data_IF_970332602690
#
_entry.id   IF_970332602690
#
_cell.length_a   1.000
_cell.length_b   1.000
_cell.length_c   1.000
_cell.angle_alpha   90.00
_cell.angle_beta   90.00
_cell.angle_gamma   90.00
#
_symmetry.space_group_name_H-M   'P 1'
#
loop_
_entity.id
_entity.type
_entity.pdbx_description
1 polymer ?
#
# COMPACT_ATOMS: atom_id res chain seq x y z
N UNK A 1 20.88 29.20 -23.72
CA UNK A 1 22.56 28.62 -23.93
C UNK A 1 22.08 27.37 -22.74
N UNK A 2 22.13 26.22 -22.98
CA UNK A 2 21.83 25.22 -21.85
C UNK A 2 23.59 25.16 -21.38
N UNK A 3 24.04 25.53 -19.97
CA UNK A 3 25.38 24.70 -19.61
C UNK A 3 25.21 23.43 -19.36
N UNK A 4 25.92 22.49 -20.53
CA UNK A 4 25.95 21.31 -20.15
C UNK A 4 26.60 20.68 -18.95
N UNK A 5 25.91 20.71 -17.60
CA UNK A 5 26.95 20.68 -16.33
C UNK A 5 27.21 18.97 -16.52
N UNK A 6 28.54 18.57 -17.05
CA UNK A 6 29.15 17.63 -17.56
C UNK A 6 30.76 17.27 -17.26
N UNK A 7 31.33 18.35 -16.19
CA UNK A 7 32.72 17.78 -15.64
C UNK A 7 32.64 17.86 -14.45
N UNK A 8 33.75 17.06 -14.03
CA UNK A 8 33.94 16.87 -12.54
C UNK A 8 34.07 17.36 -11.73
N UNK A 9 34.37 18.67 -12.13
CA UNK A 9 34.38 20.00 -10.66
C UNK A 9 32.54 20.39 -10.96
N UNK A 10 31.91 20.00 -11.82
CA UNK A 10 30.41 20.93 -11.93
C UNK A 10 29.90 19.68 -10.59
N UNK A 11 30.21 18.28 -10.70
CA UNK A 11 29.62 17.19 -9.82
C UNK A 11 30.33 17.29 -8.56
N UNK A 12 31.37 17.77 -8.12
CA UNK A 12 31.46 18.17 -6.73
C UNK A 12 31.09 18.82 -5.98
N UNK A 13 30.57 20.43 -7.00
CA UNK A 13 30.29 21.67 -6.49
C UNK A 13 28.72 21.37 -6.00
N UNK A 14 27.79 20.40 -6.98
CA UNK A 14 26.87 19.57 -6.64
C UNK A 14 26.63 19.07 -5.42
N UNK A 15 27.50 17.96 -5.39
CA UNK A 15 27.32 17.30 -4.25
C UNK A 15 27.71 17.67 -2.70
N UNK A 16 28.75 19.40 -2.86
CA UNK A 16 29.07 20.12 -1.52
C UNK A 16 28.20 20.53 -1.30
N UNK A 17 27.14 21.22 -2.17
CA UNK A 17 26.24 21.98 -2.38
C UNK A 17 24.50 20.59 -1.49
N UNK A 18 24.50 20.03 -2.13
CA UNK A 18 24.08 18.74 -1.19
C UNK A 18 23.90 18.51 -0.02
N UNK A 19 25.21 18.24 0.29
CA UNK A 19 25.53 18.26 1.86
C UNK A 19 25.56 19.58 2.68
N UNK A 20 25.75 20.83 2.41
CA UNK A 20 25.36 21.62 2.91
C UNK A 20 23.34 21.48 3.03
N UNK A 21 22.59 20.93 2.58
CA UNK A 21 21.62 21.17 2.62
C UNK A 21 20.72 21.95 1.48
N UNK A 22 21.76 22.23 0.39
CA UNK A 22 21.35 23.23 -0.39
C UNK A 22 21.17 22.31 -1.46
N UNK A 23 19.45 22.40 -2.32
CA UNK A 23 19.33 21.95 -3.70
C UNK A 23 19.97 23.02 -4.70
N UNK A 24 21.43 22.45 -5.19
CA UNK A 24 21.92 23.11 -6.45
C UNK A 24 21.56 23.35 -7.50
N UNK A 25 19.97 22.65 -7.82
CA UNK A 25 19.38 22.42 -9.01
C UNK A 25 18.24 23.69 -9.09
N UNK A 26 17.92 24.26 -7.87
CA UNK A 26 17.13 25.36 -7.78
C UNK A 26 17.97 26.41 -7.77
N UNK A 27 19.50 26.83 -7.11
CA UNK A 27 19.66 27.97 -7.49
C UNK A 27 20.44 28.50 -9.17
N UNK A 28 20.10 27.49 -9.75
CA UNK A 28 20.52 27.74 -11.02
C UNK A 28 19.00 27.66 -11.91
N UNK A 29 19.13 29.16 -12.55
CA UNK A 29 18.29 29.94 -13.33
C UNK A 29 17.37 28.84 -14.34
N UNK A 30 16.62 28.13 -13.50
CA UNK A 30 15.31 27.89 -14.42
C UNK A 30 14.57 28.96 -14.28
N UNK A 31 14.61 29.54 -15.71
CA UNK A 31 13.32 30.92 -15.79
C UNK A 31 12.00 30.88 -15.02
N UNK A 32 11.45 31.63 -13.83
CA UNK A 32 10.52 31.17 -13.74
C UNK A 32 9.00 31.40 -15.21
N UNK A 33 8.65 30.44 -14.87
CA UNK A 33 7.34 30.46 -15.71
C UNK A 33 7.30 31.81 -16.54
N UNK A 34 6.88 32.55 -15.56
CA UNK A 34 7.15 34.21 -15.95
C UNK A 34 7.61 34.81 -17.19
N UNK A 35 9.30 34.28 -17.33
CA UNK A 35 10.22 34.20 -17.80
C UNK A 35 10.21 34.49 -19.46
N UNK A 36 8.95 32.87 -19.43
CA UNK A 36 9.25 32.03 -20.45
C UNK A 36 7.69 32.46 -21.16
N UNK A 37 7.78 33.69 -21.85
CA UNK A 37 6.70 34.53 -22.18
C UNK A 37 6.18 33.44 -23.53
N UNK A 38 7.25 33.07 -24.45
CA UNK A 38 6.78 32.29 -25.50
C UNK A 38 6.22 30.47 -25.18
N UNK A 39 7.33 30.20 -24.01
CA UNK A 39 6.71 28.85 -24.03
C UNK A 39 5.86 28.62 -22.74
N UNK A 40 5.47 29.33 -22.38
CA UNK A 40 4.14 29.57 -21.11
C UNK A 40 2.97 29.45 -21.73
N UNK A 41 2.58 29.68 -23.25
CA UNK A 41 1.53 30.00 -23.84
C UNK A 41 0.84 28.33 -24.18
N UNK A 42 2.05 27.45 -24.19
CA UNK A 42 2.13 25.85 -24.55
C UNK A 42 2.55 25.17 -23.68
N UNK A 43 3.26 25.13 -22.81
CA UNK A 43 3.80 24.23 -21.41
C UNK A 43 3.48 24.10 -20.36
N UNK A 44 2.90 23.78 -19.40
CA UNK A 44 3.54 23.56 -17.62
C UNK A 44 1.76 24.84 -17.52
N UNK A 45 0.96 25.52 -18.40
CA UNK A 45 -0.11 26.34 -17.47
C UNK A 45 -0.95 25.90 -16.80
N UNK A 46 -1.03 24.76 -16.31
CA UNK A 46 -1.57 24.76 -14.96
C UNK A 46 -0.89 24.53 -13.85
N UNK A 47 0.71 24.14 -14.01
CA UNK A 47 1.50 23.71 -12.98
C UNK A 47 1.94 25.03 -12.06
N UNK A 48 1.74 24.87 -11.27
CA UNK A 48 1.91 25.98 -9.86
C UNK A 48 3.43 25.92 -9.55
N UNK A 49 3.58 24.66 -9.21
CA UNK A 49 5.58 24.45 -8.94
C UNK A 49 5.90 23.32 -9.64
N UNK A 50 7.30 23.15 -9.60
CA UNK A 50 7.97 21.76 -9.85
C UNK A 50 8.95 21.85 -7.97
N UNK A 51 8.79 20.64 -7.29
CA UNK A 51 9.44 20.50 -6.07
C UNK A 51 10.86 18.43 -6.62
N UNK A 52 11.95 19.35 -6.38
CA UNK A 52 12.69 17.93 -6.55
C UNK A 52 12.40 17.05 -5.33
N UNK A 53 12.19 15.61 -5.65
CA UNK A 53 12.21 14.94 -4.73
C UNK A 53 13.41 13.95 -4.45
N UNK A 54 13.43 13.49 -3.24
CA UNK A 54 15.00 12.94 -2.73
C UNK A 54 15.16 11.35 -3.96
N UNK A 55 15.99 11.21 -4.33
CA UNK A 55 16.41 9.71 -4.98
C UNK A 55 15.80 8.67 -3.96
N UNK A 56 15.23 7.51 -4.85
CA UNK A 56 15.52 6.34 -3.73
C UNK A 56 16.30 5.90 -3.12
N UNK A 57 17.69 6.33 -3.83
CA UNK A 57 18.79 5.77 -2.77
C UNK A 57 18.61 6.58 -1.77
N UNK A 58 18.55 7.60 -2.13
CA UNK A 58 18.70 8.70 -0.26
C UNK A 58 17.66 7.74 0.42
N UNK A 59 16.24 8.03 -0.16
CA UNK A 59 15.37 7.54 0.69
C UNK A 59 15.71 6.20 2.24
N UNK A 60 16.18 5.36 0.95
CA UNK A 60 16.35 3.78 1.65
C UNK A 60 17.77 3.92 2.30
N UNK A 61 18.80 4.71 2.12
CA UNK A 61 20.17 4.77 2.97
C UNK A 61 19.48 5.57 4.09
N UNK A 62 18.58 6.88 4.15
CA UNK A 62 18.33 7.66 4.92
C UNK A 62 17.83 6.98 6.42
N UNK A 63 16.66 5.73 5.75
CA UNK A 63 15.99 4.73 6.30
C UNK A 63 15.90 3.29 6.37
N UNK A 64 17.06 3.03 6.13
CA UNK A 64 17.18 1.45 5.92
C UNK A 64 16.32 0.21 6.76
N UNK A 65 16.21 -0.98 6.25
CA UNK A 65 15.72 -2.04 6.93
C UNK A 65 16.99 -2.52 7.87
N UNK A 66 16.41 -2.93 8.91
CA UNK A 66 17.19 -3.67 9.82
C UNK A 66 16.91 -4.96 9.40
N UNK A 67 18.14 -5.80 9.83
CA UNK A 67 18.38 -7.05 9.38
C UNK A 67 17.23 -7.88 9.93
N UNK A 68 16.72 -8.14 10.72
CA UNK A 68 15.07 -8.47 11.23
C UNK A 68 13.87 -7.93 10.34
N UNK A 69 14.10 -6.57 10.03
CA UNK A 69 13.30 -6.45 8.86
C UNK A 69 12.84 -6.92 7.45
N UNK A 70 14.31 -7.72 7.40
CA UNK A 70 14.82 -8.07 5.89
C UNK A 70 14.18 -9.23 6.01
N UNK A 71 14.69 -10.42 7.13
CA UNK A 71 13.80 -11.50 7.23
C UNK A 71 12.37 -11.78 7.64
N UNK A 72 11.83 -10.46 7.80
CA UNK A 72 10.27 -10.71 8.04
C UNK A 72 9.76 -10.79 6.28
N UNK A 73 10.76 -9.64 5.91
CA UNK A 73 9.72 -9.61 4.09
C UNK A 73 10.34 -10.64 3.48
N UNK A 74 11.75 -11.76 3.55
CA UNK A 74 11.71 -12.62 2.46
C UNK A 74 11.17 -13.83 3.08
N UNK A 75 11.31 -14.01 3.69
CA UNK A 75 10.67 -14.96 4.46
C UNK A 75 8.70 -14.75 4.78
N UNK A 76 7.68 -13.95 5.00
CA UNK A 76 6.64 -13.47 3.93
C UNK A 76 6.55 -13.70 2.89
N UNK A 77 7.48 -13.10 2.20
CA UNK A 77 7.48 -13.32 1.01
C UNK A 77 7.71 -15.05 -0.19
N UNK A 78 8.11 -15.73 1.60
CA UNK A 78 8.05 -17.41 0.41
C UNK A 78 6.64 -17.69 1.34
N UNK A 79 6.32 -17.72 2.24
CA UNK A 79 4.90 -17.84 2.75
C UNK A 79 3.93 -17.46 2.18
N UNK A 80 3.71 -16.45 1.52
CA UNK A 80 2.50 -15.91 0.55
C UNK A 80 2.59 -17.36 -0.88
N UNK A 81 4.22 -17.24 -1.11
CA UNK A 81 4.02 -17.79 -2.31
C UNK A 81 3.62 -19.35 -2.17
N UNK A 82 3.97 -20.16 -0.60
CA UNK A 82 3.57 -21.27 -0.23
C UNK A 82 1.99 -21.35 -0.52
N UNK A 83 1.48 -20.27 0.18
CA UNK A 83 -0.57 -20.67 0.03
C UNK A 83 -0.75 -20.54 -1.56
N UNK A 84 -0.12 -19.45 -1.81
CA UNK A 84 -0.60 -19.12 -3.67
C UNK A 84 -0.16 -20.34 -4.42
N UNK A 85 0.76 -21.30 -4.19
CA UNK A 85 0.48 -22.69 -4.75
C UNK A 85 0.20 -23.85 -4.10
N UNK A 86 -0.68 -23.53 -2.73
CA UNK A 86 -1.52 -24.95 -2.60
C UNK A 86 0.03 -25.42 -1.50
N UNK A 87 0.91 -25.40 -1.35
CA UNK A 87 1.96 -25.81 -0.72
C UNK A 87 1.73 -25.71 1.40
N UNK A 88 1.13 -24.55 1.40
CA UNK A 88 0.58 -24.27 2.90
C UNK A 88 -0.80 -24.13 2.64
N UNK A 89 -1.46 -24.74 3.39
CA UNK A 89 -2.73 -24.70 3.36
C UNK A 89 -3.29 -23.50 4.09
N UNK A 90 -3.12 -22.81 4.82
CA UNK A 90 -3.50 -21.33 5.45
C UNK A 90 -4.03 -20.19 4.56
N UNK A 91 -5.04 -19.73 4.91
CA UNK A 91 -5.51 -19.23 3.95
C UNK A 91 -5.22 -17.58 4.03
N UNK A 92 -4.38 -17.18 3.13
CA UNK A 92 -3.90 -15.44 3.36
C UNK A 92 -4.84 -14.69 3.37
N UNK A 93 -4.58 -13.74 4.42
CA UNK A 93 -5.68 -12.50 4.81
C UNK A 93 -4.87 -11.37 4.98
N UNK A 94 -5.10 -10.55 3.93
CA UNK A 94 -4.55 -9.18 3.81
C UNK A 94 -5.51 -8.30 4.52
N UNK A 95 -5.49 -7.91 5.81
CA UNK A 95 -6.15 -7.13 6.81
C UNK A 95 -5.40 -5.89 7.38
N UNK A 96 -5.87 -5.00 7.46
CA UNK A 96 -5.65 -3.32 7.90
C UNK A 96 -6.67 -2.40 6.92
N UNK A 97 -5.92 -0.54 7.50
CA UNK A 97 -6.85 0.24 7.36
C UNK A 97 -7.33 0.51 5.60
N UNK A 98 -8.24 1.02 4.85
CA UNK A 98 -8.59 1.46 3.46
C UNK A 98 -7.43 1.95 3.14
N UNK A 99 -7.46 3.11 3.69
CA UNK A 99 -5.74 4.04 3.56
C UNK A 99 -5.16 4.59 4.90
N UNK A 100 -3.21 4.47 5.21
CA UNK A 100 -2.86 4.96 6.15
C UNK A 100 -2.94 6.61 5.76
N UNK A 101 -3.94 7.20 6.73
CA UNK A 101 -3.88 8.97 7.06
C UNK A 101 -3.32 8.66 8.22
N UNK A 102 -3.08 8.69 9.04
CA UNK A 102 -2.44 8.61 10.20
C UNK A 102 -1.39 7.60 10.75
N UNK A 103 -0.06 7.82 10.41
CA UNK A 103 0.68 6.24 10.96
C UNK A 103 0.99 6.73 12.07
N UNK A 104 0.58 7.18 13.10
CA UNK A 104 0.46 6.73 14.58
C UNK A 104 -0.64 5.76 15.04
N UNK A 105 -1.60 5.81 14.42
CA UNK A 105 -3.29 4.92 14.37
C UNK A 105 -2.96 3.74 13.39
N UNK A 106 -2.27 4.01 12.65
CA UNK A 106 -1.85 2.70 11.88
C UNK A 106 -0.48 1.74 12.81
N UNK A 107 0.10 2.10 13.34
CA UNK A 107 1.20 1.23 14.18
C UNK A 107 0.24 1.09 15.35
N UNK A 108 -0.10 1.47 15.71
CA UNK A 108 -1.32 0.78 17.01
C UNK A 108 -2.23 0.11 16.35
N UNK A 109 -2.56 -0.16 15.32
CA UNK A 109 -3.51 -1.19 14.89
C UNK A 109 -2.43 -2.38 14.39
N UNK A 110 -1.39 -2.16 14.07
CA UNK A 110 -0.14 -3.07 13.66
C UNK A 110 0.19 -3.42 15.10
N UNK A 111 0.28 -3.09 16.45
CA UNK A 111 1.01 -3.81 17.23
C UNK A 111 -0.68 -4.89 17.91
N UNK A 112 -1.70 -4.43 17.66
CA UNK A 112 -2.95 -5.68 17.83
C UNK A 112 -3.03 -6.44 17.08
N UNK A 113 -2.73 -5.97 15.70
CA UNK A 113 -2.93 -7.24 14.84
C UNK A 113 -1.62 -8.15 14.92
N UNK A 114 -0.53 -7.77 15.36
CA UNK A 114 0.70 -8.50 15.41
C UNK A 114 0.19 -9.71 16.98
N UNK A 115 -0.06 -9.14 17.92
CA UNK A 115 -0.29 -10.05 19.10
C UNK A 115 -1.46 -11.23 18.45
N UNK A 116 -2.63 -10.65 17.88
CA UNK A 116 -3.78 -11.26 17.50
C UNK A 116 -3.02 -12.46 16.12
N UNK A 117 -2.09 -12.02 15.62
CA UNK A 117 -1.57 -12.80 14.55
C UNK A 117 -0.51 -14.28 15.22
N UNK A 118 -0.05 -13.76 16.26
CA UNK A 118 0.93 -14.99 17.02
C UNK A 118 0.33 -15.93 17.90
N UNK A 119 -1.27 -15.72 17.95
CA UNK A 119 -2.38 -16.30 18.62
C UNK A 119 -3.44 -17.04 17.54
N UNK A 120 -2.85 -16.73 16.42
CA UNK A 120 -3.61 -17.51 14.90
C UNK A 120 -2.54 -17.97 14.29
N UNK A 121 -1.71 -17.99 13.91
CA UNK A 121 -0.41 -17.98 13.13
C UNK A 121 -0.73 -19.76 12.52
N UNK A 122 -0.56 -21.15 13.42
CA UNK A 122 -1.13 -21.97 13.09
C UNK A 122 -1.92 -22.20 11.96
N UNK A 123 -3.32 -21.13 11.21
CA UNK A 123 -4.55 -21.41 10.95
C UNK A 123 -4.77 -20.29 9.91
N UNK A 124 -4.23 -18.91 9.84
CA UNK A 124 -3.90 -17.99 8.90
C UNK A 124 -2.50 -17.66 8.33
N UNK A 125 -2.30 -16.71 7.84
CA UNK A 125 -1.09 -16.39 6.85
C UNK A 125 -1.46 -14.67 7.03
N UNK A 126 -1.33 -14.34 8.08
CA UNK A 126 -1.93 -12.54 8.15
C UNK A 126 -0.55 -11.51 7.87
N UNK A 127 -1.34 -10.59 6.97
CA UNK A 127 -0.54 -10.18 6.43
C UNK A 127 -1.16 -8.67 6.67
N UNK A 128 -0.36 -6.94 7.08
CA UNK A 128 -1.16 -5.88 7.21
C UNK A 128 -1.28 -5.28 5.88
N UNK A 129 -2.80 -4.95 5.60
CA UNK A 129 -2.77 -4.07 4.65
C UNK A 129 -1.96 -2.71 4.76
N UNK A 130 -1.50 -2.14 4.09
CA UNK A 130 -0.92 -0.53 4.32
C UNK A 130 -1.13 0.31 3.23
N UNK A 131 -2.11 0.92 3.20
CA UNK A 131 -2.54 1.33 1.88
C UNK A 131 -2.06 2.51 1.82
N UNK A 132 -0.96 3.66 0.94
CA UNK A 132 -0.57 5.01 0.72
C UNK A 132 -1.30 5.73 -0.23
N UNK A 133 -1.68 5.11 -1.19
CA UNK A 133 -2.69 5.78 -2.22
C UNK A 133 -3.69 5.85 -2.66
N UNK A 134 -4.56 6.49 -3.12
CA UNK A 134 -6.26 6.00 -3.27
C UNK A 134 -6.31 6.61 -4.41
N UNK A 135 -6.37 5.69 -5.80
CA UNK A 135 -6.83 6.16 -6.75
C UNK A 135 -8.26 7.28 -6.59
N UNK A 136 -8.57 7.84 -7.68
CA UNK A 136 -9.77 8.99 -7.03
C UNK A 136 -10.15 9.31 -8.83
N UNK A 137 -11.27 9.86 -9.56
CA UNK A 137 -11.50 9.89 -10.66
C UNK A 137 -11.71 11.52 -10.97
N UNK A 138 -11.94 11.99 -10.25
CA UNK A 138 -12.19 13.42 -9.76
C UNK A 138 -11.37 14.09 -8.64
N UNK A 139 -12.16 14.19 -7.30
CA UNK A 139 -11.71 14.76 -6.07
C UNK A 139 -11.68 13.70 -5.20
N UNK A 140 -10.69 14.20 -4.06
CA UNK A 140 -10.70 13.99 -2.88
C UNK A 140 -9.22 13.14 -2.60
N UNK A 141 -9.00 13.18 -0.96
CA UNK A 141 -7.47 13.34 -1.24
C UNK A 141 -6.57 11.77 -1.96
N UNK A 142 -5.69 12.14 -2.53
CA UNK A 142 -4.94 10.65 -2.85
C UNK A 142 -4.30 9.72 -2.44
N UNK A 143 -4.03 10.27 -0.59
CA UNK A 143 -3.54 9.15 -0.06
C UNK A 143 -2.37 9.61 0.90
N UNK A 144 -1.51 9.24 1.34
CA UNK A 144 -0.85 10.07 2.78
C UNK A 144 0.82 10.01 1.87
N UNK A 145 0.92 9.49 0.83
CA UNK A 145 2.49 9.77 0.04
C UNK A 145 2.03 11.01 -1.07
N UNK A 146 0.76 11.49 -1.36
CA UNK A 146 0.36 12.51 -2.20
C UNK A 146 0.04 13.83 -1.47
N UNK A 147 -0.61 13.40 -0.29
CA UNK A 147 -0.92 14.48 0.48
C UNK A 147 -1.26 14.16 2.32
N UNK A 148 0.31 14.27 2.74
CA UNK A 148 0.43 13.80 4.18
C UNK A 148 0.13 14.45 5.23
N UNK A 149 -0.84 15.72 5.05
CA UNK A 149 -1.17 16.82 5.49
C UNK A 149 -2.65 17.29 5.82
N UNK A 150 -3.23 16.27 4.35
CA UNK A 150 -4.74 16.44 4.17
C UNK A 150 -4.79 17.84 4.04
N UNK A 151 -4.05 19.03 4.02
CA UNK A 151 -4.71 20.30 3.20
C UNK A 151 -4.37 20.56 2.33
N UNK A 152 -3.85 19.53 1.21
CA UNK A 152 -4.13 19.92 -0.79
C UNK A 152 -2.67 20.77 -0.67
N UNK A 153 -1.61 20.86 0.49
CA UNK A 153 -0.25 20.97 0.24
C UNK A 153 0.60 20.01 -0.48
N UNK A 154 0.24 19.13 -1.03
CA UNK A 154 0.90 17.88 -1.75
C UNK A 154 2.49 17.51 -1.63
N UNK A 155 3.06 17.89 -0.28
CA UNK A 155 4.17 17.66 0.13
C UNK A 155 4.82 16.32 0.19
N UNK A 156 4.56 15.23 -1.34
CA UNK A 156 5.14 14.73 -1.65
C UNK A 156 6.11 14.12 -1.03
N UNK A 157 7.39 14.82 -0.48
CA UNK A 157 8.79 14.56 -0.07
C UNK A 157 8.27 14.48 1.46
N UNK A 158 7.87 14.84 1.93
CA UNK A 158 7.43 14.03 3.78
C UNK A 158 6.21 13.07 3.41
N UNK A 159 5.60 13.03 2.31
CA UNK A 159 4.66 11.63 2.12
C UNK A 159 5.79 10.44 2.05
N UNK A 160 6.50 10.42 1.09
CA UNK A 160 7.51 9.95 0.80
C UNK A 160 8.20 8.86 1.87
N UNK A 161 8.88 10.05 3.00
CA UNK A 161 9.68 9.85 4.07
C UNK A 161 8.57 8.74 5.32
N UNK A 162 7.57 9.25 5.62
CA UNK A 162 6.33 9.16 6.28
C UNK A 162 6.22 7.31 5.93
N UNK A 163 5.25 7.57 4.45
CA UNK A 163 5.31 6.16 4.01
C UNK A 163 6.23 5.20 4.43
N UNK A 164 7.29 5.45 4.00
CA UNK A 164 8.92 4.71 5.00
C UNK A 164 8.75 4.37 6.40
N UNK A 165 8.43 5.35 6.91
CA UNK A 165 8.83 4.93 8.44
C UNK A 165 7.77 4.16 9.03
N UNK A 166 6.30 4.24 8.24
CA UNK A 166 5.09 3.35 8.82
C UNK A 166 5.46 2.29 8.50
N UNK A 167 6.10 1.67 7.02
CA UNK A 167 6.23 0.67 7.07
C UNK A 167 7.14 -0.15 7.88
N UNK A 168 8.56 0.61 8.02
CA UNK A 168 9.84 0.03 9.26
C UNK A 168 8.71 0.00 10.19
N UNK A 169 8.39 0.65 10.55
CA UNK A 169 7.78 0.60 12.09
C UNK A 169 6.59 -0.48 12.19
N UNK A 170 5.71 -0.90 11.15
CA UNK A 170 4.66 -2.17 11.19
C UNK A 170 5.72 -3.54 10.98
N UNK A 171 6.99 -3.51 10.28
CA UNK A 171 8.26 -4.64 9.93
C UNK A 171 8.47 -5.00 11.44
N UNK A 172 8.93 -3.91 12.36
CA UNK A 172 9.64 -3.80 13.95
C UNK A 172 8.40 -4.25 14.51
N UNK A 173 7.23 -4.07 14.72
CA UNK A 173 6.14 -4.71 15.07
C UNK A 173 5.77 -6.58 14.40
N UNK A 174 6.69 -7.23 13.80
CA UNK A 174 7.15 -8.29 13.24
C UNK A 174 5.74 -8.66 12.59
N UNK A 175 4.95 -8.12 11.74
CA UNK A 175 3.88 -8.06 10.32
C UNK A 175 4.62 -7.99 8.99
N UNK A 176 4.17 -8.80 8.51
CA UNK A 176 4.69 -8.42 6.76
C UNK A 176 3.48 -7.46 6.46
N UNK A 177 4.04 -6.26 5.22
CA UNK A 177 3.26 -5.41 4.63
C UNK A 177 2.87 -5.58 3.38
N UNK A 178 1.32 -5.50 2.99
CA UNK A 178 0.79 -5.49 1.89
C UNK A 178 0.46 -3.91 1.14
N UNK A 179 0.75 -3.45 0.08
CA UNK A 179 0.43 -2.35 -0.67
C UNK A 179 -0.26 -2.44 -2.03
N UNK A 180 -0.84 -1.60 -2.40
CA UNK A 180 -1.39 -1.48 -3.74
C UNK A 180 -0.43 -0.08 -4.39
N UNK A 181 -0.30 -0.53 -5.79
CA UNK A 181 0.79 0.33 -6.31
C UNK A 181 -0.06 1.03 -7.45
N UNK A 182 -0.27 2.17 -7.47
CA UNK A 182 -1.06 3.25 -7.95
C UNK A 182 -0.30 3.82 -8.66
N UNK A 183 0.83 4.76 -7.65
CA UNK A 183 2.21 5.96 -9.14
C UNK A 183 3.09 4.47 -9.37
N UNK A 184 3.64 4.60 -10.93
CA UNK A 184 4.90 3.34 -10.99
C UNK A 184 6.24 3.73 -9.98
N UNK A 185 6.47 4.99 -9.92
CA UNK A 185 7.15 5.67 -9.55
C UNK A 185 7.63 5.49 -7.71
N UNK A 186 6.47 4.78 -7.09
CA UNK A 186 6.39 5.13 -5.67
C UNK A 186 7.09 3.91 -5.27
N UNK A 187 6.83 2.71 -6.14
CA UNK A 187 7.80 1.54 -5.37
C UNK A 187 9.35 1.78 -5.59
N UNK A 188 10.24 2.13 -5.87
CA UNK A 188 10.99 2.58 -5.34
C UNK A 188 11.43 3.26 -4.49
N UNK A 189 10.93 3.82 -3.77
CA UNK A 189 11.34 4.51 -2.39
C UNK A 189 10.75 3.39 -1.20
N UNK A 190 9.79 1.78 -1.50
CA UNK A 190 9.42 1.01 -0.53
C UNK A 190 8.71 -0.25 -0.39
N UNK A 191 9.37 -0.42 -1.75
CA UNK A 191 9.27 -2.10 -2.29
C UNK A 191 9.81 -2.69 -1.73
N UNK A 192 11.29 -2.24 -1.14
CA UNK A 192 11.58 -3.66 -0.24
C UNK A 192 11.57 -4.51 0.85
N UNK A 193 10.52 -3.17 1.61
CA UNK A 193 9.90 -3.43 2.66
C UNK A 193 8.17 -4.21 2.64
N UNK A 194 7.77 -4.59 1.29
CA UNK A 194 6.40 -5.05 0.83
C UNK A 194 6.48 -6.65 0.81
N UNK A 195 5.75 -7.47 1.47
CA UNK A 195 5.51 -8.37 1.10
C UNK A 195 4.77 -8.86 0.30
N UNK A 196 3.51 -8.25 0.19
CA UNK A 196 2.53 -8.92 -1.16
C UNK A 196 2.45 -7.61 -1.46
N UNK A 197 2.18 -6.72 -3.10
CA UNK A 197 1.82 -5.83 -3.90
C UNK A 197 0.18 -6.48 -4.37
N UNK A 198 -0.75 -5.12 -4.32
CA UNK A 198 -1.67 -5.15 -5.90
C UNK A 198 -1.47 -4.43 -6.77
N UNK A 199 -1.76 -4.41 -7.82
CA UNK A 199 -2.58 -3.37 -8.92
C UNK A 199 -4.05 -3.66 -8.92
N UNK A 200 -4.35 -2.54 -8.67
CA UNK A 200 -5.67 -1.63 -8.73
C UNK A 200 -6.62 -2.28 -9.96
N UNK A 201 -7.80 -2.28 -9.63
CA UNK A 201 -9.17 -2.33 -10.66
C UNK A 201 -9.19 -1.70 -12.32
N UNK A 202 -8.55 -0.78 -11.82
CA UNK A 202 -8.10 0.76 -12.38
C UNK A 202 -6.90 0.57 -13.53
N UNK A 203 -6.06 -0.10 -12.82
CA UNK A 203 -4.68 -0.31 -13.38
C UNK A 203 -4.11 -1.34 -13.77
N UNK A 204 -5.11 -2.46 -14.40
CA UNK A 204 -4.87 -3.87 -14.48
C UNK A 204 -4.99 -4.18 -15.88
N UNK A 205 -5.26 -3.15 -16.61
CA UNK A 205 -4.67 -3.43 -18.02
C UNK A 205 -3.57 -2.09 -18.92
N UNK A 206 -3.20 -1.32 -17.89
CA UNK A 206 -2.19 -0.50 -18.03
C UNK A 206 -1.09 -1.24 -18.30
N UNK A 207 -0.13 -1.28 -19.30
CA UNK A 207 0.94 -1.83 -19.58
C UNK A 207 2.21 -1.15 -18.71
N UNK A 208 2.04 0.06 -17.94
CA UNK A 208 3.28 0.46 -17.07
C UNK A 208 2.95 -0.08 -15.56
N UNK A 209 2.11 -0.76 -15.83
CA UNK A 209 1.79 -1.30 -14.17
C UNK A 209 1.96 -2.68 -14.46
N UNK A 210 1.27 -3.49 -15.39
CA UNK A 210 2.33 -5.03 -16.20
C UNK A 210 3.41 -4.84 -15.77
N UNK A 211 4.36 -4.22 -16.36
CA UNK A 211 5.64 -4.07 -16.67
C UNK A 211 6.30 -3.78 -14.62
N UNK A 212 5.84 -2.96 -14.61
CA UNK A 212 6.33 -2.82 -12.93
C UNK A 212 6.21 -4.29 -12.03
N UNK A 213 4.44 -4.76 -12.26
CA UNK A 213 4.40 -5.90 -11.62
C UNK A 213 5.51 -6.82 -11.82
N UNK A 214 5.98 -7.01 -13.25
CA UNK A 214 6.59 -7.92 -13.44
C UNK A 214 8.32 -7.78 -13.31
N UNK A 215 9.15 -6.57 -12.56
CA UNK A 215 10.11 -6.11 -12.37
C UNK A 215 10.12 -6.05 -10.59
N UNK A 216 9.14 -6.21 -10.05
CA UNK A 216 8.92 -6.22 -8.74
C UNK A 216 8.87 -7.82 -7.82
N UNK A 217 9.45 -7.93 -6.57
CA UNK A 217 10.24 -9.04 -5.97
C UNK A 217 9.37 -9.87 -5.33
N UNK A 218 8.10 -9.15 -4.89
CA UNK A 218 7.04 -9.92 -3.79
C UNK A 218 6.58 -10.47 -5.07
N UNK A 219 5.21 -11.43 -4.44
CA UNK A 219 3.67 -11.96 -5.39
C UNK A 219 2.88 -10.58 -5.56
N UNK A 220 2.14 -10.59 -6.70
CA UNK A 220 1.38 -9.34 -6.76
C UNK A 220 -0.02 -9.85 -7.36
N UNK A 221 -0.59 -9.51 -6.54
CA UNK A 221 -2.19 -9.82 -7.13
C UNK A 221 -2.70 -8.42 -7.67
N UNK A 222 -3.12 -8.96 -9.18
CA UNK A 222 -3.81 -8.17 -9.88
C UNK A 222 -5.73 -7.82 -9.56
N UNK A 223 -5.94 -6.87 -9.30
CA UNK A 223 -7.93 -7.06 -9.17
C UNK A 223 -8.16 -7.08 -10.04
N UNK A 224 -9.63 -8.20 -10.25
CA UNK A 224 -10.41 -7.48 -11.42
C UNK A 224 -11.44 -5.90 -11.90
N UNK A 225 -11.12 -6.13 -12.96
CA UNK A 225 -12.00 -4.99 -13.68
C UNK A 225 -12.45 -4.12 -12.77
N UNK A 226 -12.64 -3.24 -13.66
CA UNK A 226 -14.58 -2.22 -12.61
C UNK A 226 -15.48 -3.08 -13.02
N UNK A 227 -15.56 -3.43 -14.59
CA UNK A 227 -17.26 -4.08 -14.47
C UNK A 227 -17.22 -5.20 -14.08
N UNK A 228 -16.48 -5.92 -13.48
CA UNK A 228 -16.24 -7.42 -12.68
C UNK A 228 -15.74 -8.16 -13.75
N UNK A 229 -14.94 -7.86 -14.57
CA UNK A 229 -14.50 -8.43 -15.13
C UNK A 229 -13.33 -9.48 -15.26
N UNK A 230 -13.08 -10.82 -15.15
CA UNK A 230 -11.76 -11.48 -14.82
C UNK A 230 -10.68 -11.80 -15.41
N UNK A 231 -10.51 -11.63 -17.14
CA UNK A 231 -10.51 -12.10 -18.10
C UNK A 231 -8.77 -11.23 -18.04
N UNK A 232 -8.80 -9.79 -18.11
CA UNK A 232 -7.41 -9.12 -17.98
C UNK A 232 -6.64 -9.13 -16.64
N UNK A 233 -6.83 -9.81 -15.92
CA UNK A 233 -6.60 -9.90 -14.67
C UNK A 233 -5.66 -11.39 -14.49
N UNK A 234 -6.70 -12.09 -14.95
CA UNK A 234 -6.13 -13.36 -15.22
C UNK A 234 -4.86 -14.07 -16.12
N UNK A 235 -5.55 -12.91 -17.22
CA UNK A 235 -4.23 -12.99 -18.20
C UNK A 235 -2.76 -12.60 -18.31
N UNK A 236 -2.91 -11.26 -17.03
CA UNK A 236 -1.56 -10.82 -16.30
C UNK A 236 -0.93 -11.52 -15.39
N UNK A 237 -1.90 -12.40 -14.55
CA UNK A 237 -0.98 -12.62 -13.39
C UNK A 237 -0.70 -13.95 -13.20
N UNK A 238 -1.33 -14.69 -14.57
CA UNK A 238 -0.83 -16.47 -14.49
C UNK A 238 -0.81 -16.93 -13.39
N UNK A 239 -2.38 -17.21 -12.76
CA UNK A 239 -3.05 -17.28 -11.42
C UNK A 239 -2.89 -18.36 -11.58
N UNK A 240 -2.14 -18.15 -9.84
CA UNK A 240 -2.09 -19.21 -9.00
C UNK A 240 -3.28 -19.23 -7.71
N UNK A 241 -3.52 -18.32 -7.51
CA UNK A 241 -4.72 -18.47 -5.87
C UNK A 241 -5.58 -17.16 -6.67
N UNK A 242 -6.88 -17.75 -5.89
CA UNK A 242 -7.99 -16.53 -5.73
C UNK A 242 -7.85 -15.96 -4.47
N UNK A 243 -7.68 -14.55 -4.32
CA UNK A 243 -7.97 -13.72 -2.73
C UNK A 243 -9.46 -12.79 -3.15
N UNK A 244 -10.16 -13.39 -2.50
CA UNK A 244 -11.58 -12.31 -2.55
C UNK A 244 -11.86 -11.00 -1.57
N UNK A 245 -11.89 -10.15 -2.08
CA UNK A 245 -11.83 -9.12 -1.86
C UNK A 245 -13.06 -9.01 -0.86
N UNK A 246 -13.15 -8.84 0.35
CA UNK A 246 -14.55 -8.53 1.25
C UNK A 246 -15.34 -7.46 1.01
N UNK A 247 -13.87 -6.49 1.09
CA UNK A 247 -14.93 -4.69 1.64
C UNK A 247 -15.30 -3.91 0.49
N UNK A 248 -14.84 -4.30 -0.72
CA UNK A 248 -15.10 -3.48 -2.67
C UNK A 248 -16.92 -4.23 -2.86
N UNK A 249 -16.59 -4.72 -3.97
CA UNK A 249 -17.77 -5.24 -4.56
C UNK A 249 -19.04 -6.15 -4.00
N UNK A 250 -17.94 -7.26 -2.94
CA UNK A 250 -18.52 -8.10 -2.95
C UNK A 250 -19.90 -7.87 -2.00
N UNK A 251 -19.35 -6.33 -0.57
CA UNK A 251 -19.88 -6.05 0.56
C UNK A 251 -20.97 -4.53 -0.02
N UNK A 252 -20.72 -4.09 -1.34
CA UNK A 252 -21.30 -3.14 -1.82
C UNK A 252 -20.39 -1.79 -0.46
N UNK A 253 -19.48 -1.80 -0.52
CA UNK A 253 -18.42 -0.76 0.13
C UNK A 253 -19.01 -0.77 1.58
N UNK A 254 -20.28 -1.77 2.05
CA UNK A 254 -21.09 -1.25 3.30
C UNK A 254 -20.16 -2.38 4.51
N UNK A 255 -19.32 -1.87 5.14
CA UNK A 255 -18.60 -2.91 6.46
C UNK A 255 -19.14 -3.90 7.47
N UNK A 256 -20.83 -4.19 7.51
CA UNK A 256 -21.46 -4.77 7.86
C UNK A 256 -21.86 -6.13 7.21
N UNK A 257 -21.87 -6.01 5.72
CA UNK A 257 -21.83 -6.63 4.83
C UNK A 257 -20.29 -7.49 4.14
N UNK A 258 -19.57 -6.87 5.23
CA UNK A 258 -17.99 -6.70 4.52
C UNK A 258 -17.80 -8.46 6.06
N UNK A 259 -18.49 -7.75 7.08
CA UNK A 259 -18.81 -9.05 7.37
C UNK A 259 -19.40 -10.24 7.32
N UNK A 260 -19.93 -10.61 6.93
CA UNK A 260 -21.35 -11.27 6.70
C UNK A 260 -19.96 -12.19 5.02
N UNK A 261 -19.88 -11.70 4.28
CA UNK A 261 -18.76 -12.09 3.48
C UNK A 261 -17.49 -12.66 3.49
N UNK A 262 -17.07 -12.37 4.98
CA UNK A 262 -16.10 -13.27 5.81
C UNK A 262 -16.72 -14.52 6.16
N UNK A 263 -17.63 -14.39 6.79
CA UNK A 263 -18.61 -15.31 7.44
C UNK A 263 -18.71 -16.33 6.38
N UNK A 264 -19.48 -16.40 5.29
CA UNK A 264 -19.98 -17.07 4.49
C UNK A 264 -18.48 -18.17 3.44
N UNK A 265 -17.52 -16.83 3.27
CA UNK A 265 -16.02 -17.58 2.88
C UNK A 265 -15.63 -19.08 3.97
N UNK A 266 -15.62 -18.28 5.26
CA UNK A 266 -15.00 -19.48 6.17
C UNK A 266 -16.13 -20.42 6.53
N UNK A 267 -17.27 -20.35 6.03
CA UNK A 267 -18.28 -21.45 5.90
C UNK A 267 -18.13 -21.99 4.81
N UNK A 268 -17.58 -21.69 3.61
CA UNK A 268 -17.30 -22.90 2.91
C UNK A 268 -15.75 -23.34 2.55
N UNK A 269 -14.61 -22.68 3.47
CA UNK A 269 -13.96 -23.21 4.03
C UNK A 269 -14.04 -24.28 5.05
N UNK A 270 -14.66 -24.14 6.13
CA UNK A 270 -15.03 -25.32 6.74
C UNK A 270 -15.73 -26.50 6.00
N UNK A 271 -16.23 -26.29 5.16
CA UNK A 271 -16.98 -27.48 4.19
C UNK A 271 -15.87 -28.00 3.27
N UNK A 272 -14.67 -27.65 3.17
CA UNK A 272 -13.93 -28.49 2.47
C UNK A 272 -13.38 -27.58 1.12
N UNK A 273 -13.47 -26.20 0.81
CA UNK A 273 -13.66 -25.55 -0.20
C UNK A 273 -12.24 -25.10 -0.08
N UNK A 274 -11.48 -25.39 -1.82
CA UNK A 274 -10.37 -25.36 -1.47
C UNK A 274 -9.80 -24.07 -2.90
N UNK A 275 -10.41 -23.61 -3.69
CA UNK A 275 -10.58 -23.14 -4.42
C UNK A 275 -10.28 -21.44 -3.90
N UNK A 276 -10.73 -20.83 -2.57
CA UNK A 276 -9.93 -19.84 -2.15
C UNK A 276 -9.06 -19.68 -1.31
N UNK A 277 -8.11 -18.94 -2.05
CA UNK A 277 -6.63 -19.07 -1.50
C UNK A 277 -6.76 -17.97 -0.30
N UNK A 278 -7.38 -17.08 -0.29
CA UNK A 278 -7.21 -15.67 0.91
C UNK A 278 -8.56 -15.22 0.95
N UNK A 279 -8.06 -14.24 1.65
CA UNK A 279 -9.59 -12.93 1.68
C UNK A 279 -8.68 -11.35 1.77
N UNK A 280 -9.21 -10.34 1.53
CA UNK A 280 -8.91 -9.02 2.33
C UNK A 280 -9.74 -8.71 2.54
N UNK A 281 -9.57 -7.55 3.61
CA UNK A 281 -10.52 -6.91 4.30
C UNK A 281 -9.99 -5.25 4.77
N UNK A 282 -10.78 -4.43 4.89
CA UNK A 282 -10.62 -3.14 5.24
C UNK A 282 -10.91 -3.09 6.50
N UNK A 283 -10.21 -2.43 7.37
CA UNK A 283 -10.42 -2.99 9.21
C UNK A 283 -9.47 -1.73 9.72
N UNK A 284 -10.10 -0.85 10.77
CA UNK A 284 -9.22 0.06 11.63
C UNK A 284 -9.60 -0.21 13.28
N UNK A 285 -9.31 1.09 13.64
CA UNK A 285 -9.68 0.90 15.29
C UNK A 285 -10.76 1.19 14.97
N UNK A 286 -11.16 1.95 14.85
CA UNK A 286 -13.05 2.20 15.05
C UNK A 286 -13.63 1.94 13.47
N UNK A 287 -14.81 1.56 13.60
CA UNK A 287 -15.19 1.76 12.52
C UNK A 287 -16.38 2.54 11.64
N UNK A 288 -16.43 2.12 10.74
CA UNK A 288 -17.06 3.14 9.06
C UNK A 288 -16.02 4.31 9.21
N UNK A 289 -16.73 5.26 8.79
CA UNK A 289 -15.20 6.51 7.85
C UNK A 289 -16.22 7.06 8.51
N UNK A 290 -15.29 8.53 8.11
CA UNK A 290 -15.16 10.01 8.60
C UNK A 290 -14.85 10.60 7.16
N UNK A 291 -15.69 12.20 7.14
CA UNK A 291 -14.98 12.92 5.82
C UNK A 291 -13.19 13.41 6.37
N UNK A 292 -12.45 13.64 5.42
CA UNK A 292 -11.15 13.91 5.38
C UNK A 292 -11.46 15.37 5.64
N UNK A 293 -10.64 15.58 6.95
CA UNK A 293 -9.92 16.74 7.68
C UNK A 293 -8.43 17.20 8.05
N UNK A 294 -8.08 18.19 8.62
CA UNK A 294 -7.15 18.29 9.38
C UNK A 294 -6.70 17.16 10.44
N UNK A 295 -5.67 16.61 10.78
CA UNK A 295 -5.75 15.52 11.67
C UNK A 295 -5.89 15.91 13.17
N UNK A 296 -5.77 17.09 13.69
CA UNK A 296 -6.62 17.38 14.86
C UNK A 296 -7.60 17.69 15.03
N UNK A 297 -8.49 17.18 13.76
CA UNK A 297 -9.96 17.30 13.75
C UNK A 297 -10.66 15.86 13.68
N UNK A 298 -9.89 15.35 13.59
CA UNK A 298 -10.25 13.43 13.10
C UNK A 298 -10.35 12.45 14.48
N UNK A 299 -11.51 11.83 14.00
CA UNK A 299 -11.08 10.80 15.06
C UNK A 299 -10.71 9.95 14.94
N UNK A 300 -9.48 9.56 15.96
CA UNK A 300 -8.34 8.40 15.94
C UNK A 300 -8.90 7.21 15.91
N UNK A 301 -7.64 6.24 15.09
CA UNK A 301 -7.94 5.05 14.19
C UNK A 301 -9.51 4.86 13.23
N UNK A 302 -10.26 6.22 12.99
CA UNK A 302 -11.35 5.93 12.12
C UNK A 302 -10.88 6.32 10.61
N UNK A 303 -11.64 5.64 9.46
CA UNK A 303 -11.17 5.54 8.10
C UNK A 303 -11.59 7.17 7.64
N UNK A 304 -10.86 7.59 6.51
CA UNK A 304 -10.77 9.07 5.73
C UNK A 304 -11.75 8.69 4.52
N UNK A 305 -11.48 7.45 3.95
CA UNK A 305 -11.75 6.63 2.81
C UNK A 305 -13.02 6.08 2.84
N UNK A 306 -13.24 4.96 2.49
CA UNK A 306 -14.49 4.23 2.03
C UNK A 306 -14.13 3.37 3.73
N UNK A 307 -15.44 3.12 4.43
CA UNK A 307 -15.78 2.51 5.74
C UNK A 307 -14.88 0.79 5.84
N UNK A 308 -14.30 0.98 7.24
CA UNK A 308 -13.62 -0.13 7.18
C UNK A 308 -14.77 -0.71 8.76
N UNK A 309 -14.18 -1.79 8.71
CA UNK A 309 -14.34 -2.97 10.47
C UNK A 309 -13.88 -2.09 11.18
N UNK A 310 -14.62 -2.23 12.58
CA UNK A 310 -13.69 -2.28 14.24
C UNK A 310 -12.77 -3.02 14.13
N UNK A 311 -11.96 -2.80 15.16
CA UNK A 311 -11.18 -4.04 15.92
C UNK A 311 -11.83 -4.87 16.22
N UNK A 312 -12.54 -4.77 17.05
CA UNK A 312 -13.52 -5.96 17.86
C UNK A 312 -14.21 -6.55 16.76
N UNK A 313 -14.71 -6.53 15.91
CA UNK A 313 -15.49 -7.21 14.89
C UNK A 313 -14.32 -7.91 13.92
N UNK A 314 -13.25 -7.23 13.74
CA UNK A 314 -11.82 -7.60 12.77
C UNK A 314 -11.62 -8.78 13.66
N UNK A 315 -11.34 -8.72 14.72
CA UNK A 315 -10.53 -9.61 15.89
C UNK A 315 -11.59 -10.75 15.83
N UNK A 316 -13.14 -10.70 16.26
CA UNK A 316 -13.89 -12.08 16.14
C UNK A 316 -13.94 -12.54 14.85
N UNK A 317 -13.78 -11.70 13.69
CA UNK A 317 -13.91 -12.73 12.30
C UNK A 317 -12.73 -13.40 11.99
N UNK A 318 -11.54 -12.89 12.21
CA UNK A 318 -10.14 -13.54 12.26
C UNK A 318 -9.96 -14.82 13.07
N UNK A 319 -10.91 -15.04 14.16
CA UNK A 319 -11.32 -16.03 14.87
C UNK A 319 -12.16 -17.01 14.30
N UNK A 320 -13.27 -16.50 13.86
CA UNK A 320 -13.80 -17.76 13.13
C UNK A 320 -13.49 -18.10 12.17
N UNK A 321 -12.54 -17.42 11.27
CA UNK A 321 -12.15 -17.74 10.09
C UNK A 321 -11.10 -18.45 10.46
N UNK A 322 -10.07 -18.60 11.27
CA UNK A 322 -9.44 -19.27 11.99
C UNK A 322 -9.90 -20.96 12.32
N UNK A 323 -10.89 -20.76 13.07
CA UNK A 323 -11.73 -21.68 13.77
C UNK A 323 -11.90 -22.45 12.40
N UNK A 324 -12.83 -22.45 11.42
CA UNK A 324 -13.00 -22.67 9.62
C UNK A 324 -11.73 -23.28 9.08
N UNK A 325 -10.61 -22.74 9.25
CA UNK A 325 -9.50 -23.84 9.37
C UNK A 325 -9.11 -24.96 9.84
N UNK A 326 -9.23 -24.48 11.07
CA UNK A 326 -9.52 -25.87 11.81
C UNK A 326 -10.23 -26.88 11.92
N UNK A 327 -11.45 -26.48 11.44
CA UNK A 327 -12.45 -27.42 11.57
C UNK A 327 -12.51 -28.04 9.65
N UNK A 328 -11.43 -27.65 8.78
CA UNK A 328 -11.62 -28.06 7.51
C UNK A 328 -10.35 -29.35 7.56
N UNK A 329 -9.53 -29.18 8.79
CA UNK A 329 -8.51 -30.10 8.66
C UNK A 329 -8.69 -31.47 9.42
N UNK A 330 -9.98 -30.80 10.25
CA UNK A 330 -10.39 -32.20 10.99
C UNK A 330 -11.17 -33.53 10.31
N UNK A 331 -11.26 -32.83 8.74
CA UNK A 331 -12.09 -34.11 7.58
C UNK A 331 -11.10 -34.45 6.97
#
# INVERSE_FOLDING_TARGET
MQQQLNTPEDLRAIRQAMDEGKNPLVETDVPRWEDQVGISRIVNRRVLEFEVLPTPAQVLGDLPLSEQAQEIVAYSRDEIRACLYGQDDRPLVVVGPCSVHDPKAALDYARRLSALKGELDGELLIVMRVYFEKPRTTVGWKGLINDPDIDGSCNIRKGLLLARRTLLGVLDEGLAAATEFLEPTSPQYISDAISWGAIGARNTESQVHRQLASGLSMPIGFKNATDGSIKAPADSAAAHGLIVDCSHGNSGKDEHRQAQVVRDIAGRIAKGEQGITGIMMESFIEGGNQKAAPLDQLVYGKSITDKCLSWNTTEQLLRELAHAVAVRRWK
#
